data_IF_879794933880
#
_entry.id   IF_879794933880
#
_cell.length_a   1.000
_cell.length_b   1.000
_cell.length_c   1.000
_cell.angle_alpha   90.00
_cell.angle_beta   90.00
_cell.angle_gamma   90.00
#
_symmetry.space_group_name_H-M   'P 1'
#
loop_
_entity.id
_entity.type
_entity.pdbx_description
1 polymer ?
#
# COMPACT_ATOMS: atom_id res chain seq x y z
N UNK A 1 2.07 -18.54 22.00
CA UNK A 1 1.43 -17.25 22.11
C UNK A 1 2.61 -16.14 22.22
N UNK A 2 2.97 -14.96 21.34
CA UNK A 2 4.18 -14.14 21.58
C UNK A 2 3.38 -12.59 20.68
N UNK A 3 3.22 -12.18 21.98
CA UNK A 3 2.70 -10.72 21.81
C UNK A 3 2.05 -10.00 20.67
N UNK A 4 1.30 -9.88 20.40
CA UNK A 4 0.20 -8.95 19.76
C UNK A 4 -0.47 -7.48 19.95
N UNK A 5 1.03 -7.12 20.70
CA UNK A 5 1.15 -5.23 21.05
C UNK A 5 0.96 -4.61 20.14
N UNK A 6 -0.04 -4.28 19.33
CA UNK A 6 -0.39 -3.03 18.86
C UNK A 6 -0.51 -1.60 20.28
N UNK A 7 0.81 -0.73 19.77
CA UNK A 7 1.39 0.40 20.00
C UNK A 7 -0.02 1.26 20.37
N UNK A 8 -0.32 1.92 21.48
CA UNK A 8 -1.25 2.60 21.93
C UNK A 8 -1.17 4.21 21.70
N UNK A 9 -1.95 5.17 21.53
CA UNK A 9 -1.49 6.46 21.31
C UNK A 9 -1.02 6.99 22.29
N UNK A 10 -0.93 6.68 23.76
CA UNK A 10 -0.65 6.97 24.48
C UNK A 10 1.45 6.71 24.34
N UNK A 11 1.78 5.35 24.40
CA UNK A 11 3.14 5.24 23.73
C UNK A 11 3.85 5.70 22.51
N UNK A 12 3.03 5.98 21.86
CA UNK A 12 3.77 6.70 20.33
C UNK A 12 3.90 8.23 20.71
N UNK A 13 2.72 8.74 21.53
CA UNK A 13 2.74 10.34 21.96
C UNK A 13 4.05 10.49 23.09
N UNK A 14 4.60 9.56 23.55
CA UNK A 14 5.46 9.68 24.22
C UNK A 14 7.06 9.75 23.73
N UNK A 15 6.73 9.21 22.59
CA UNK A 15 8.41 9.15 21.21
C UNK A 15 8.54 10.66 20.23
N UNK A 16 7.28 10.96 20.70
CA UNK A 16 6.65 12.25 20.30
C UNK A 16 7.43 13.81 20.45
N UNK A 17 7.88 14.98 19.88
CA UNK A 17 8.39 16.48 20.34
C UNK A 17 7.43 16.79 21.26
N UNK A 18 5.72 16.59 21.31
CA UNK A 18 4.84 17.23 21.98
C UNK A 18 5.05 18.45 22.02
N UNK A 19 5.79 19.13 20.78
CA UNK A 19 5.51 20.64 20.80
C UNK A 19 4.18 21.23 20.58
N UNK A 20 3.01 20.30 20.18
CA UNK A 20 1.73 21.03 19.93
C UNK A 20 1.54 21.80 18.69
N UNK A 21 2.45 22.00 18.11
CA UNK A 21 2.76 23.35 17.03
C UNK A 21 1.94 23.13 15.93
N UNK A 22 0.95 22.43 15.66
CA UNK A 22 0.06 22.20 14.32
C UNK A 22 0.55 22.48 12.75
N UNK A 23 2.06 21.91 13.12
CA UNK A 23 2.54 22.07 11.55
C UNK A 23 2.04 20.87 10.84
N UNK A 24 2.20 19.43 11.42
CA UNK A 24 1.62 18.73 10.95
C UNK A 24 -0.18 18.89 10.28
N UNK A 25 -0.60 19.74 10.56
CA UNK A 25 -2.60 19.84 10.11
C UNK A 25 -3.08 19.99 11.51
N UNK A 26 -2.93 19.01 12.54
CA UNK A 26 -3.84 19.07 13.47
C UNK A 26 -3.16 19.73 14.76
N UNK A 27 -4.03 19.66 15.59
CA UNK A 27 -3.87 20.72 17.05
C UNK A 27 -3.39 20.34 17.88
N UNK A 28 -2.97 19.00 18.55
CA UNK A 28 -2.54 18.47 19.29
C UNK A 28 -1.68 17.17 18.65
N UNK A 29 -0.27 16.86 19.29
CA UNK A 29 0.75 16.13 19.42
C UNK A 29 0.04 14.40 19.61
N UNK A 30 -1.25 14.57 20.33
CA UNK A 30 -1.97 13.16 20.43
C UNK A 30 -2.99 12.93 19.59
N UNK A 31 -3.51 14.13 18.95
CA UNK A 31 -4.44 13.95 17.83
C UNK A 31 -3.50 13.06 16.45
N UNK A 32 -2.22 13.72 16.43
CA UNK A 32 -1.05 12.84 15.34
C UNK A 32 -0.90 11.14 15.73
N UNK A 33 -0.77 11.24 16.85
CA UNK A 33 -0.56 9.73 17.44
C UNK A 33 -2.01 8.85 17.32
N UNK A 34 -3.10 9.52 17.34
CA UNK A 34 -4.31 8.94 16.78
C UNK A 34 -4.06 8.57 15.28
N UNK A 35 -3.92 9.76 14.60
CA UNK A 35 -3.80 9.55 13.23
C UNK A 35 -2.47 8.57 12.17
N UNK A 36 -1.53 8.50 13.26
CA UNK A 36 -0.76 7.67 12.97
C UNK A 36 -1.58 5.81 13.15
N UNK A 37 -1.81 5.95 14.02
CA UNK A 37 -2.76 4.33 14.18
C UNK A 37 -3.62 4.17 13.67
N UNK A 38 -4.31 4.83 13.11
CA UNK A 38 -5.39 4.97 12.07
C UNK A 38 -4.61 4.74 10.75
N UNK A 39 -3.47 5.01 10.49
CA UNK A 39 -2.64 4.85 9.07
C UNK A 39 -3.22 5.90 8.35
N UNK A 40 -4.18 7.39 8.76
CA UNK A 40 -4.23 8.44 8.11
C UNK A 40 -2.81 9.57 7.78
N UNK A 41 -2.28 9.45 8.93
CA UNK A 41 -0.97 9.95 8.93
C UNK A 41 0.10 9.06 8.46
N UNK A 42 1.32 9.70 8.02
CA UNK A 42 2.98 9.16 8.19
C UNK A 42 3.84 9.84 9.25
N UNK A 43 5.17 9.18 9.53
CA UNK A 43 6.10 9.86 10.59
C UNK A 43 6.44 10.71 10.16
N UNK A 44 6.86 10.91 8.70
CA UNK A 44 7.46 12.00 8.27
C UNK A 44 6.40 13.50 7.82
N UNK A 45 5.10 13.14 8.73
CA UNK A 45 4.20 14.33 8.59
C UNK A 45 4.46 15.04 9.68
N UNK A 46 5.53 14.67 10.83
CA UNK A 46 5.52 15.90 11.78
C UNK A 46 6.88 16.08 11.56
N UNK A 47 6.90 17.59 10.74
CA UNK A 47 8.13 18.27 10.43
C UNK A 47 9.01 18.42 11.88
N UNK A 48 9.00 18.72 12.96
CA UNK A 48 9.97 18.89 14.05
C UNK A 48 10.49 17.31 14.88
N UNK A 49 9.57 15.99 14.64
CA UNK A 49 10.28 14.48 14.47
C UNK A 49 11.79 14.55 13.75
N UNK A 50 12.32 15.21 12.66
CA UNK A 50 13.31 14.83 11.97
C UNK A 50 14.98 16.05 12.78
N UNK A 51 14.19 16.53 13.81
CA UNK A 51 15.58 17.41 14.76
C UNK A 51 16.47 16.24 15.19
N UNK A 52 18.00 16.47 15.41
CA UNK A 52 18.52 15.81 15.71
C UNK A 52 17.98 15.05 17.27
N UNK A 53 17.62 16.53 18.00
CA UNK A 53 17.20 16.04 19.13
C UNK A 53 16.04 14.61 19.88
N UNK A 54 15.44 14.48 18.69
CA UNK A 54 14.04 13.99 18.50
C UNK A 54 14.84 12.35 17.63
N UNK A 55 16.22 12.19 17.18
CA UNK A 55 16.56 10.97 16.60
C UNK A 55 15.64 9.83 17.00
N UNK A 56 15.96 9.38 18.39
CA UNK A 56 15.78 8.03 18.94
C UNK A 56 14.21 8.06 18.65
N UNK A 57 13.02 9.02 18.79
CA UNK A 57 11.99 9.12 18.87
C UNK A 57 11.52 8.99 17.59
N UNK A 58 12.15 9.66 16.38
CA UNK A 58 12.00 9.22 15.26
C UNK A 58 12.16 8.02 14.52
N UNK A 59 13.68 6.91 15.22
CA UNK A 59 13.84 5.91 14.66
C UNK A 59 12.63 5.05 15.33
N UNK A 60 12.45 4.96 16.56
CA UNK A 60 11.65 3.82 17.25
C UNK A 60 9.99 3.99 16.28
N UNK A 61 9.73 5.59 16.56
CA UNK A 61 8.06 5.20 15.57
C UNK A 61 8.40 4.79 14.03
N UNK A 62 9.61 5.03 13.27
CA UNK A 62 10.05 4.42 12.05
C UNK A 62 10.20 3.34 12.09
N UNK A 63 10.98 2.31 13.12
CA UNK A 63 10.71 1.03 12.86
C UNK A 63 9.10 0.57 12.82
N UNK A 64 8.13 1.01 14.01
CA UNK A 64 7.03 0.74 13.76
C UNK A 64 6.18 0.68 12.89
N UNK A 65 6.37 2.22 12.23
CA UNK A 65 5.24 2.64 11.26
C UNK A 65 5.68 2.67 9.81
N UNK A 66 7.49 2.55 9.55
CA UNK A 66 7.88 2.86 8.87
C UNK A 66 8.15 4.20 8.15
N UNK A 67 9.41 4.73 7.48
CA UNK A 67 9.41 6.07 6.82
C UNK A 67 9.05 5.70 5.08
N UNK A 68 8.57 6.88 5.17
CA UNK A 68 8.39 7.20 3.83
C UNK A 68 7.30 7.21 2.50
N UNK A 69 6.49 5.83 3.17
CA UNK A 69 5.42 5.68 2.42
C UNK A 69 4.38 5.10 2.94
N UNK A 70 2.81 5.14 2.67
CA UNK A 70 1.71 4.85 3.55
C UNK A 70 2.13 3.13 3.93
N UNK A 71 2.25 2.71 4.57
CA UNK A 71 2.60 1.61 4.92
C UNK A 71 0.72 0.45 5.46
N UNK A 72 0.48 1.62 4.44
CA UNK A 72 -1.33 0.65 4.52
C UNK A 72 -1.21 0.67 2.91
N UNK A 73 -1.13 0.63 2.28
CA UNK A 73 -1.18 1.25 0.58
C UNK A 73 -0.19 -0.25 -0.33
N UNK A 74 -0.61 -1.48 0.75
CA UNK A 74 -0.22 -2.63 -0.33
C UNK A 74 -1.54 -2.81 -1.26
N UNK A 75 -1.26 -2.57 -2.66
CA UNK A 75 -2.45 -3.25 -3.31
C UNK A 75 -2.06 -4.27 -3.75
N UNK A 76 -3.36 -5.15 -3.77
CA UNK A 76 -3.38 -6.71 -4.93
C UNK A 76 -3.92 -6.09 -5.92
N UNK A 77 -3.43 -6.84 -7.02
CA UNK A 77 -3.32 -6.68 -8.38
C UNK A 77 -3.85 -8.40 -8.24
N UNK A 78 -5.57 -8.21 -8.48
CA UNK A 78 -6.26 -9.36 -9.52
C UNK A 78 -6.43 -9.75 -10.97
N UNK A 79 -5.56 -10.51 -11.22
CA UNK A 79 -5.32 -10.51 -12.72
C UNK A 79 -6.34 -11.80 -13.72
N UNK A 80 -6.96 -11.94 -14.22
CA UNK A 80 -7.68 -12.62 -15.20
C UNK A 80 -6.65 -12.82 -16.29
N UNK A 81 -5.71 -14.10 -16.40
CA UNK A 81 -4.65 -13.89 -17.28
C UNK A 81 -5.23 -14.55 -18.89
N UNK A 82 -6.62 -15.01 -18.52
CA UNK A 82 -6.98 -15.73 -20.26
C UNK A 82 -7.52 -14.28 -20.70
N UNK A 83 -8.48 -13.13 -20.04
CA UNK A 83 -8.63 -12.09 -20.64
C UNK A 83 -7.19 -10.77 -21.14
N UNK A 84 -5.65 -11.20 -20.11
CA UNK A 84 -4.76 -10.19 -20.06
C UNK A 84 -4.06 -10.79 -21.41
N UNK A 85 -3.77 -9.47 -21.84
CA UNK A 85 -3.22 -9.77 -23.61
C UNK A 85 -1.67 -9.18 -23.31
N UNK A 86 -1.61 -8.61 -22.85
CA UNK A 86 -0.02 -7.59 -22.30
C UNK A 86 -0.18 -7.13 -23.85
N UNK A 87 -1.59 -6.22 -23.58
CA UNK A 87 -1.27 -4.44 -24.45
C UNK A 87 -0.76 -3.46 -23.80
N UNK A 88 -0.31 -3.37 -22.38
CA UNK A 88 0.59 -2.55 -21.82
C UNK A 88 0.06 -1.25 -21.87
N UNK A 89 -1.08 -0.99 -21.63
CA UNK A 89 -1.97 0.23 -21.08
C UNK A 89 -1.89 0.38 -19.90
N UNK A 90 -1.85 -0.42 -19.07
CA UNK A 90 -2.22 -0.34 -17.58
C UNK A 90 -0.32 0.17 -16.85
N UNK A 91 0.60 -0.16 -17.67
CA UNK A 91 1.82 0.43 -18.02
C UNK A 91 1.60 1.51 -18.15
N UNK A 92 1.65 2.20 -19.20
CA UNK A 92 1.52 3.21 -19.77
C UNK A 92 0.67 4.42 -18.82
N UNK A 93 -0.68 3.94 -18.13
CA UNK A 93 -1.44 4.22 -17.83
C UNK A 93 -0.52 5.02 -16.02
N UNK A 94 0.52 3.93 -15.79
CA UNK A 94 0.65 3.96 -14.42
C UNK A 94 2.05 5.15 -14.25
N UNK A 95 1.97 6.12 -13.46
CA UNK A 95 3.15 7.23 -12.84
C UNK A 95 4.33 6.39 -12.59
N UNK A 96 4.07 5.36 -12.00
CA UNK A 96 5.14 4.00 -11.28
C UNK A 96 5.68 3.26 -12.54
N UNK A 97 5.19 3.05 -13.65
CA UNK A 97 5.94 1.84 -14.72
C UNK A 97 5.87 2.65 -16.06
N UNK A 98 5.89 3.29 -16.03
CA UNK A 98 5.86 4.24 -17.60
C UNK A 98 7.52 3.80 -18.77
N UNK A 99 7.12 4.62 -19.62
CA UNK A 99 8.84 4.09 -20.09
C UNK A 99 10.00 4.71 -19.59
N UNK A 100 9.46 5.50 -17.95
CA UNK A 100 10.82 6.30 -17.33
C UNK A 100 10.90 5.63 -16.27
N UNK A 101 10.32 4.45 -15.73
CA UNK A 101 10.46 3.73 -14.81
C UNK A 101 11.48 2.60 -14.90
N UNK A 102 11.65 1.72 -15.67
CA UNK A 102 12.64 0.63 -15.99
C UNK A 102 12.23 -0.11 -15.45
N UNK A 103 13.10 -0.88 -14.59
CA UNK A 103 13.26 -1.95 -13.90
C UNK A 103 12.49 -1.66 -12.34
N UNK A 104 12.64 -0.65 -12.28
CA UNK A 104 12.13 0.20 -10.81
C UNK A 104 10.17 0.38 -11.07
N UNK A 105 9.49 0.32 -11.89
CA UNK A 105 8.17 -0.57 -12.15
C UNK A 105 7.40 -0.90 -11.11
N UNK A 106 6.43 -0.37 -11.12
CA UNK A 106 5.23 -1.28 -9.87
C UNK A 106 4.85 -2.30 -10.91
N UNK A 107 4.10 -2.38 -12.52
CA UNK A 107 3.70 -3.45 -13.09
C UNK A 107 4.54 -3.69 -14.49
N UNK A 108 4.77 -4.74 -14.98
CA UNK A 108 5.90 -5.03 -16.21
C UNK A 108 5.02 -6.25 -16.65
N UNK A 109 5.21 -6.73 -18.22
CA UNK A 109 4.50 -7.35 -19.19
C UNK A 109 5.69 -8.77 -19.17
N UNK A 110 5.45 -9.91 -19.03
CA UNK A 110 6.53 -10.99 -18.76
C UNK A 110 5.83 -11.69 -19.28
N UNK A 111 6.10 -12.32 -20.56
CA UNK A 111 6.00 -13.40 -21.63
C UNK A 111 4.34 -13.15 -22.03
N UNK A 112 3.80 -11.72 -22.45
CA UNK A 112 2.74 -11.13 -22.81
C UNK A 112 1.50 -10.98 -22.05
N UNK A 113 1.93 -11.44 -20.55
CA UNK A 113 0.99 -11.29 -19.54
C UNK A 113 1.54 -10.24 -18.24
N UNK A 114 0.69 -9.13 -18.25
CA UNK A 114 0.73 -8.31 -17.08
C UNK A 114 1.25 -8.89 -15.47
N UNK A 115 2.21 -8.77 -14.76
CA UNK A 115 2.97 -9.39 -13.99
C UNK A 115 3.47 -7.96 -13.39
N UNK A 116 2.55 -7.46 -11.76
CA UNK A 116 3.05 -6.80 -11.09
C UNK A 116 4.54 -7.29 -9.90
N UNK A 117 5.39 -6.10 -10.20
CA UNK A 117 6.56 -5.94 -9.37
C UNK A 117 6.12 -6.23 -7.62
N UNK A 118 6.58 -7.21 -7.21
CA UNK A 118 6.52 -7.54 -6.00
C UNK A 118 7.03 -6.47 -4.98
N UNK A 119 8.84 -6.45 -5.24
CA UNK A 119 9.76 -5.07 -4.87
C UNK A 119 9.11 -3.76 -4.36
N UNK A 120 8.30 -3.65 -5.95
CA UNK A 120 8.07 -2.50 -6.14
C UNK A 120 6.45 -1.70 -5.59
N UNK A 121 5.74 -2.82 -5.27
CA UNK A 121 4.54 -2.62 -5.18
C UNK A 121 4.36 -1.26 -3.55
N UNK A 122 5.49 -0.94 -3.03
CA UNK A 122 5.46 0.05 -1.97
C UNK A 122 5.47 1.15 -2.82
N UNK A 123 5.42 1.54 -4.36
CA UNK A 123 5.28 2.43 -4.72
C UNK A 123 4.10 2.81 -5.61
N UNK A 124 3.08 1.81 -5.41
CA UNK A 124 1.84 2.14 -5.87
C UNK A 124 0.82 2.77 -5.29
N UNK A 125 0.04 3.67 -5.61
CA UNK A 125 -0.43 5.04 -4.77
C UNK A 125 -2.26 4.40 -5.37
N UNK A 126 -2.36 3.23 -5.46
CA UNK A 126 -3.61 3.24 -5.34
C UNK A 126 -4.80 3.52 -5.99
N UNK A 127 -4.27 4.67 -7.15
CA UNK A 127 -5.11 5.30 -7.72
C UNK A 127 -6.13 4.73 -8.86
N UNK A 128 -5.85 3.31 -9.12
CA UNK A 128 -6.93 2.79 -9.94
C UNK A 128 -7.31 3.25 -11.66
N UNK A 129 -6.35 3.89 -12.04
CA UNK A 129 -5.83 4.30 -13.16
C UNK A 129 -5.88 3.08 -14.02
N UNK A 130 -4.34 2.33 -13.95
CA UNK A 130 -4.29 0.59 -14.74
C UNK A 130 -5.50 -0.31 -14.63
N UNK A 131 -6.74 -0.57 -13.59
CA UNK A 131 -7.94 -1.15 -13.84
C UNK A 131 -8.90 -0.16 -14.76
N UNK A 132 -8.86 1.14 -15.09
CA UNK A 132 -10.12 1.90 -15.48
C UNK A 132 -9.27 1.44 -17.01
N UNK A 133 -8.45 1.80 -16.91
CA UNK A 133 -8.29 1.60 -18.30
C UNK A 133 -7.58 0.48 -19.16
N UNK A 134 -7.62 -0.79 -18.42
CA UNK A 134 -7.70 -2.06 -18.83
C UNK A 134 -8.98 -2.13 -19.94
N UNK A 135 -8.36 -2.38 -21.13
CA UNK A 135 -9.47 -2.37 -22.37
C UNK A 135 -10.13 -3.82 -22.43
N UNK A 136 -9.39 -4.88 -21.46
CA UNK A 136 -9.84 -6.29 -21.44
C UNK A 136 -10.32 -6.63 -19.95
N UNK A 137 -10.63 -5.41 -19.31
CA UNK A 137 -11.06 -5.62 -17.77
C UNK A 137 -10.14 -6.52 -16.92
N UNK A 138 -9.40 -7.57 -17.38
CA UNK A 138 -8.39 -8.32 -17.25
C UNK A 138 -7.65 -7.65 -15.70
N UNK A 139 -7.75 -6.46 -15.46
CA UNK A 139 -6.87 -6.53 -14.04
C UNK A 139 -7.54 -6.05 -13.00
N UNK A 140 -7.84 -6.06 -11.96
CA UNK A 140 -8.55 -5.34 -10.93
C UNK A 140 -7.33 -5.03 -9.67
N UNK A 141 -7.58 -3.69 -8.83
CA UNK A 141 -7.02 -3.43 -7.65
C UNK A 141 -7.80 -3.45 -7.03
N UNK A 142 -7.28 -4.20 -5.72
CA UNK A 142 -8.13 -4.01 -4.22
C UNK A 142 -7.44 -3.03 -3.37
N UNK A 143 -8.10 -2.48 -2.93
CA UNK A 143 -7.51 -1.36 -2.21
C UNK A 143 -8.03 -1.90 -0.45
N UNK A 144 -8.18 -3.27 0.05
CA UNK A 144 -8.61 -3.52 1.44
C UNK A 144 -7.62 -4.75 1.61
N UNK A 145 -6.22 -5.02 0.61
CA UNK A 145 -5.32 -5.95 1.20
C UNK A 145 -5.10 -5.89 2.44
N UNK A 146 -5.07 -6.53 3.10
CA UNK A 146 -4.67 -6.58 4.60
C UNK A 146 -3.50 -7.52 4.50
N UNK A 147 -2.15 -6.45 5.15
CA UNK A 147 -0.72 -6.81 5.41
C UNK A 147 -0.63 -8.27 6.36
N UNK A 148 -1.54 -8.32 7.14
CA UNK A 148 -1.68 -9.55 8.20
C UNK A 148 -1.55 -10.70 7.67
N UNK A 149 -2.24 -11.53 6.99
CA UNK A 149 -2.53 -12.56 6.81
C UNK A 149 -2.45 -13.43 5.25
N UNK A 150 -1.61 -13.24 4.97
CA UNK A 150 -0.98 -13.66 3.65
C UNK A 150 0.60 -14.42 3.73
N UNK A 151 0.06 -15.54 3.01
CA UNK A 151 1.55 -16.32 2.70
C UNK A 151 2.32 -16.01 1.22
N UNK A 152 3.48 -15.60 1.08
CA UNK A 152 4.15 -15.20 0.35
C UNK A 152 3.25 -15.86 -1.69
N UNK A 153 3.12 -16.56 -1.39
CA UNK A 153 2.45 -17.02 -2.83
C UNK A 153 0.71 -16.44 -3.04
N UNK A 154 0.56 -16.01 -2.15
CA UNK A 154 -0.62 -15.03 -2.56
C UNK A 154 -0.72 -13.77 -3.06
N UNK A 155 0.20 -13.11 -2.81
CA UNK A 155 0.47 -11.61 -2.91
C UNK A 155 0.25 -10.90 -4.09
N UNK A 156 0.39 -12.04 -5.37
CA UNK A 156 -0.40 -11.48 -6.81
C UNK A 156 -1.14 -12.85 -7.01
N UNK A 157 -2.49 -12.41 -6.53
CA UNK A 157 -3.72 -13.65 -7.26
C UNK A 157 -3.66 -13.92 -8.38
N UNK A 158 -2.83 -14.36 -10.01
CA UNK A 158 -2.70 -14.98 -10.99
C UNK A 158 -3.86 -16.16 -10.93
N UNK A 159 -5.65 -15.95 -11.61
CA UNK A 159 -6.63 -17.30 -11.30
C UNK A 159 -6.94 -17.28 -12.51
N UNK A 160 -7.10 -18.30 -12.97
CA UNK A 160 -8.00 -18.43 -14.22
C UNK A 160 -9.57 -18.69 -14.03
N UNK A 161 -9.78 -18.61 -12.86
CA UNK A 161 -11.66 -19.23 -12.61
C UNK A 161 -12.70 -18.35 -11.02
N UNK A 162 -12.55 -17.26 -11.56
CA UNK A 162 -13.50 -16.62 -10.05
C UNK A 162 -13.89 -15.57 -10.87
N UNK A 163 -15.75 -15.50 -10.11
CA UNK A 163 -16.37 -14.12 -10.13
C UNK A 163 -16.33 -13.97 -8.75
N UNK A 164 -16.37 -11.98 -8.89
CA UNK A 164 -16.03 -11.71 -7.66
C UNK A 164 -17.90 -10.64 -7.67
N UNK A 165 -18.79 -10.75 -6.00
CA UNK A 165 -19.82 -10.46 -6.24
C UNK A 165 -19.36 -8.80 -6.13
N UNK A 166 -20.65 -7.72 -5.43
CA UNK A 166 -21.13 -6.35 -5.16
C UNK A 166 -20.11 -5.73 -4.17
N UNK A 167 -19.85 -7.13 -3.25
CA UNK A 167 -18.84 -6.71 -2.03
C UNK A 167 -17.67 -6.69 -1.98
N UNK A 168 -16.76 -7.08 -3.45
CA UNK A 168 -15.36 -8.29 -3.32
C UNK A 168 -15.39 -9.02 -2.72
N UNK A 169 -16.37 -10.34 -2.27
CA UNK A 169 -16.41 -11.17 -1.98
C UNK A 169 -16.59 -12.32 -3.10
N UNK A 170 -16.05 -13.52 -3.02
CA UNK A 170 -15.19 -14.81 -3.64
C UNK A 170 -16.26 -15.79 -3.37
N UNK A 171 -17.45 -15.95 -4.90
CA UNK A 171 -17.96 -16.82 -4.83
C UNK A 171 -17.47 -17.75 -6.27
N UNK A 172 -17.37 -19.23 -5.76
CA UNK A 172 -17.46 -20.42 -7.10
C UNK A 172 -18.24 -20.66 -7.71
N UNK A 173 -17.37 -20.60 -9.04
CA UNK A 173 -18.31 -21.40 -10.53
C UNK A 173 -17.98 -22.77 -10.14
N UNK A 174 -19.37 -23.25 -9.95
CA UNK A 174 -19.67 -24.56 -9.63
C UNK A 174 -21.11 -25.09 -9.99
N UNK A 175 -21.27 -25.54 -11.78
CA UNK A 175 -22.79 -26.01 -11.99
C UNK A 175 -23.52 -25.30 -13.24
#
# INVERSE_FOLDING_TARGET
>A
MADERKLQPPEIYHMLPKTNCGLCGLPKCMAFAMMLIAGKKNIDDCPPIHEEQYAEGYERLSRAFGVGTNLRKMAWFILDLDKCDGCGTCIKACLYSGEDAGDLGVLHIVEGKLLPAEANLVNCDICLTCERKCPKYALRVDRRAPRAQMDRSERTLLRKDIKVDAHGGFTKPGG
#
